data_IF_049993840644
#
_entry.id   IF_049993840644
#
_cell.length_a   1.000
_cell.length_b   1.000
_cell.length_c   1.000
_cell.angle_alpha   90.00
_cell.angle_beta   90.00
_cell.angle_gamma   90.00
#
_symmetry.space_group_name_H-M   'P 1'
#
loop_
_entity.id
_entity.type
_entity.pdbx_description
1 polymer ?
#
# COMPACT_ATOMS: atom_id res chain seq x y z
N UNK A 1 31.76 -4.03 -0.32
CA UNK A 1 32.25 -5.46 1.16
C UNK A 1 33.05 -5.97 1.09
N UNK A 2 33.92 -6.13 1.77
CA UNK A 2 35.19 -7.07 1.47
C UNK A 2 34.41 -8.48 1.08
N UNK A 3 35.01 -9.46 0.47
CA UNK A 3 34.47 -10.92 0.31
C UNK A 3 34.89 -11.33 1.38
N UNK A 4 33.88 -12.11 1.48
CA UNK A 4 34.17 -12.91 3.48
C UNK A 4 33.31 -12.28 4.14
N UNK A 5 33.17 -10.85 4.21
CA UNK A 5 32.37 -10.46 5.37
C UNK A 5 30.99 -11.08 5.44
N UNK A 6 30.97 -11.15 6.62
CA UNK A 6 29.29 -11.74 7.63
C UNK A 6 30.15 -11.30 9.02
N UNK A 7 28.48 -12.09 9.51
CA UNK A 7 28.40 -11.73 11.55
C UNK A 7 28.93 -13.35 12.00
N UNK A 8 29.93 -13.30 12.60
CA UNK A 8 30.46 -14.48 12.85
C UNK A 8 29.44 -15.11 14.18
N UNK A 9 28.93 -13.93 15.01
CA UNK A 9 28.11 -14.38 16.21
C UNK A 9 27.36 -12.78 16.17
N UNK A 10 25.58 -13.42 16.59
CA UNK A 10 24.96 -12.30 17.04
C UNK A 10 24.51 -12.98 18.75
N UNK A 11 24.09 -12.23 19.66
CA UNK A 11 23.74 -12.27 20.80
C UNK A 11 22.80 -11.27 21.45
N UNK A 12 21.74 -11.39 21.84
CA UNK A 12 20.39 -11.03 22.60
C UNK A 12 21.03 -10.54 24.27
N UNK A 13 21.19 -9.04 23.99
CA UNK A 13 22.21 -8.68 25.85
C UNK A 13 20.56 -8.26 26.68
N UNK A 14 20.10 -8.44 27.81
CA UNK A 14 19.60 -8.00 28.80
C UNK A 14 18.62 -6.67 28.74
N UNK A 15 19.86 -5.69 28.10
CA UNK A 15 19.36 -4.28 27.94
C UNK A 15 18.40 -4.51 26.60
N UNK A 16 17.91 -4.81 26.03
CA UNK A 16 17.21 -5.06 24.58
C UNK A 16 18.01 -4.78 23.47
N UNK A 17 19.06 -5.05 23.36
CA UNK A 17 20.00 -4.94 22.10
C UNK A 17 20.74 -6.13 22.05
N UNK A 18 20.96 -6.32 20.62
CA UNK A 18 21.74 -7.40 20.25
C UNK A 18 23.09 -6.69 19.62
N UNK A 19 23.97 -7.54 20.40
CA UNK A 19 25.17 -7.46 19.97
C UNK A 19 25.64 -8.19 18.62
N UNK A 20 26.71 -7.67 18.09
CA UNK A 20 27.02 -8.63 16.73
C UNK A 20 28.24 -8.21 16.43
N UNK A 21 28.79 -9.22 15.98
CA UNK A 21 30.21 -9.86 16.19
C UNK A 21 30.43 -9.96 14.58
N UNK A 22 31.58 -9.30 13.92
CA UNK A 22 31.61 -9.33 12.73
C UNK A 22 32.76 -10.40 11.88
N UNK A 23 33.09 -11.14 11.11
CA UNK A 23 34.13 -11.76 10.81
C UNK A 23 35.08 -11.16 11.17
N UNK A 24 35.56 -10.29 10.24
CA UNK A 24 36.36 -8.89 9.98
C UNK A 24 36.32 -7.25 10.28
N UNK A 25 37.47 -6.64 10.86
CA UNK A 25 37.63 -5.48 11.01
C UNK A 25 37.45 -4.72 9.38
N UNK A 26 36.67 -3.68 9.80
CA UNK A 26 36.80 -2.61 8.72
C UNK A 26 38.07 -1.83 8.52
N UNK A 27 38.73 -1.05 9.83
CA UNK A 27 39.91 -0.64 10.10
C UNK A 27 40.91 -1.13 11.10
N UNK A 28 41.90 -0.59 11.54
CA UNK A 28 42.71 -1.41 12.44
C UNK A 28 41.93 -0.79 13.91
N UNK A 29 41.49 0.49 14.12
CA UNK A 29 41.14 0.74 15.32
C UNK A 29 39.52 0.48 15.55
N UNK A 30 38.55 -0.23 14.38
CA UNK A 30 37.49 -1.01 14.56
C UNK A 30 37.56 -1.64 15.87
N UNK A 31 35.98 -2.11 16.46
CA UNK A 31 36.08 -3.07 17.36
C UNK A 31 36.04 -4.94 17.22
N UNK A 32 35.33 -4.91 15.54
CA UNK A 32 34.52 -6.07 14.87
C UNK A 32 32.87 -5.79 15.37
N UNK A 33 32.30 -5.15 16.35
CA UNK A 33 31.11 -5.16 16.84
C UNK A 33 30.62 -4.00 17.03
N UNK A 34 29.07 -4.65 16.96
CA UNK A 34 27.96 -3.54 16.63
C UNK A 34 26.80 -4.14 17.50
N UNK A 35 26.46 -2.45 17.97
CA UNK A 35 24.98 -3.00 18.93
C UNK A 35 24.00 -2.53 18.23
N UNK A 36 22.60 -3.42 17.95
CA UNK A 36 21.12 -2.91 17.23
C UNK A 36 20.04 -2.95 18.56
N UNK A 37 19.50 -1.72 18.50
CA UNK A 37 18.38 -2.46 19.26
C UNK A 37 17.69 -2.76 18.39
N UNK A 38 17.01 -4.12 19.17
CA UNK A 38 16.07 -5.25 18.92
C UNK A 38 14.35 -5.16 17.84
N UNK A 39 14.02 -3.98 18.62
CA UNK A 39 13.18 -3.40 18.43
C UNK A 39 13.11 -2.79 16.95
N UNK A 40 14.72 -1.96 16.46
CA UNK A 40 14.30 -1.63 15.49
C UNK A 40 14.80 -2.77 14.25
N UNK A 41 15.77 -3.65 14.77
CA UNK A 41 15.79 -4.98 13.77
C UNK A 41 14.74 -5.46 13.35
N UNK A 42 13.96 -5.56 14.30
CA UNK A 42 12.50 -6.68 14.27
C UNK A 42 11.87 -5.62 12.89
N UNK A 43 11.54 -4.31 13.19
CA UNK A 43 10.46 -3.65 12.38
C UNK A 43 11.40 -3.08 11.01
N UNK A 44 12.69 -3.32 10.73
CA UNK A 44 13.46 -2.92 9.57
C UNK A 44 13.97 -4.59 8.78
N UNK A 45 13.66 -5.59 9.74
CA UNK A 45 13.93 -7.17 8.89
C UNK A 45 13.25 -7.12 7.63
N UNK A 46 13.67 -7.56 6.99
CA UNK A 46 13.31 -8.07 5.58
C UNK A 46 12.48 -9.03 5.73
N UNK A 47 11.16 -8.27 4.54
CA UNK A 47 9.76 -9.54 4.91
C UNK A 47 10.22 -10.75 4.31
N UNK A 48 10.65 -11.45 5.15
CA UNK A 48 10.52 -13.18 4.50
C UNK A 48 9.30 -13.67 4.94
N UNK A 49 9.57 -14.60 3.61
CA UNK A 49 7.83 -15.55 3.57
C UNK A 49 7.63 -16.20 4.85
N UNK A 50 8.56 -16.46 6.17
CA UNK A 50 7.68 -16.62 7.34
C UNK A 50 7.35 -16.58 8.64
N UNK A 51 7.02 -14.72 8.36
CA UNK A 51 6.65 -13.99 9.70
C UNK A 51 5.58 -12.92 9.11
N UNK A 52 5.64 -13.29 8.04
CA UNK A 52 4.04 -12.11 7.70
C UNK A 52 3.05 -13.01 7.96
N UNK A 53 2.07 -12.61 9.07
CA UNK A 53 1.00 -13.04 9.50
C UNK A 53 0.21 -13.82 8.50
N UNK A 54 -0.08 -14.87 8.09
CA UNK A 54 -1.63 -15.71 6.73
C UNK A 54 -2.32 -14.13 6.88
N UNK A 55 -2.70 -13.89 8.00
CA UNK A 55 -3.67 -12.82 7.68
C UNK A 55 -3.84 -11.50 6.81
N UNK A 56 -2.44 -11.24 6.61
CA UNK A 56 -2.11 -9.79 6.46
C UNK A 56 -1.36 -10.28 4.53
N UNK A 57 -1.75 -11.69 4.52
CA UNK A 57 -0.89 -11.64 3.30
C UNK A 57 -1.92 -10.85 1.98
N UNK A 58 -1.57 -10.04 0.75
CA UNK A 58 -2.20 -9.97 -0.25
C UNK A 58 -3.33 -11.34 -0.75
N UNK A 59 -4.00 -10.66 -1.19
CA UNK A 59 -4.88 -11.55 -1.93
C UNK A 59 -5.49 -11.27 -3.16
N UNK A 60 -4.41 -12.23 -4.27
CA UNK A 60 -4.55 -12.03 -5.76
C UNK A 60 -5.88 -12.79 -6.44
N UNK A 61 -6.67 -11.12 -5.95
CA UNK A 61 -8.60 -12.20 -6.44
C UNK A 61 -8.27 -11.64 -7.87
N UNK A 62 -9.43 -12.49 -8.38
CA UNK A 62 -10.32 -12.20 -9.97
C UNK A 62 -11.29 -11.93 -9.40
N UNK A 63 -12.25 -11.75 -10.75
CA UNK A 63 -13.58 -11.42 -11.15
C UNK A 63 -14.34 -12.58 -10.86
N UNK A 64 -14.01 -13.76 -10.33
CA UNK A 64 -14.64 -15.35 -10.42
C UNK A 64 -14.21 -15.31 -8.65
N UNK A 65 -13.39 -15.33 -8.44
CA UNK A 65 -13.15 -15.32 -6.87
C UNK A 65 -13.41 -14.09 -5.81
N UNK A 66 -13.46 -12.85 -6.24
CA UNK A 66 -13.79 -11.33 -5.45
C UNK A 66 -15.23 -10.43 -6.36
N UNK A 67 -16.32 -11.50 -5.71
CA UNK A 67 -17.44 -10.94 -6.26
C UNK A 67 -17.95 -9.37 -5.46
N UNK A 68 -17.55 -9.15 -4.36
CA UNK A 68 -18.10 -8.17 -3.72
C UNK A 68 -16.90 -7.33 -2.71
N UNK A 69 -16.83 -6.28 -3.24
CA UNK A 69 -15.93 -5.16 -2.30
C UNK A 69 -16.22 -5.10 -1.17
N UNK A 70 -15.02 -5.43 0.09
CA UNK A 70 -15.36 -5.52 1.56
C UNK A 70 -15.93 -4.45 1.46
N UNK A 71 -16.83 -3.93 2.74
CA UNK A 71 -17.56 -2.83 3.08
C UNK A 71 -17.27 -2.62 4.92
N UNK A 72 -16.98 -1.52 5.36
CA UNK A 72 -16.76 -1.05 6.56
C UNK A 72 -17.75 0.22 6.77
N UNK A 73 -18.31 0.23 7.97
CA UNK A 73 -19.02 1.16 9.07
C UNK A 73 -18.10 2.29 8.55
N UNK A 74 -18.37 3.70 8.19
CA UNK A 74 -17.59 4.67 8.55
C UNK A 74 -17.42 5.23 9.78
N UNK A 75 -18.28 5.38 10.76
CA UNK A 75 -18.30 6.12 12.18
C UNK A 75 -17.84 5.08 13.03
N UNK A 76 -17.90 3.76 12.85
CA UNK A 76 -16.79 2.54 13.49
C UNK A 76 -15.63 2.58 13.46
N UNK A 77 -15.40 2.86 12.33
CA UNK A 77 -13.71 3.11 11.50
C UNK A 77 -12.95 4.15 11.96
N UNK A 78 -13.87 5.68 12.60
CA UNK A 78 -13.89 6.52 12.86
C UNK A 78 -13.19 6.53 14.70
N UNK A 79 -14.05 5.91 14.89
CA UNK A 79 -14.46 5.89 16.82
C UNK A 79 -14.18 5.04 17.74
N UNK A 80 -13.76 3.53 16.65
CA UNK A 80 -13.41 2.35 17.42
C UNK A 80 -12.37 1.96 16.73
N UNK A 81 -11.07 1.63 17.68
CA UNK A 81 -9.47 1.24 17.38
C UNK A 81 -9.47 -0.25 16.59
N UNK A 82 -10.42 -1.30 17.08
CA UNK A 82 -10.13 -2.20 17.01
C UNK A 82 -11.06 -2.26 15.08
N UNK A 83 -12.19 -1.72 14.89
CA UNK A 83 -12.54 -1.27 14.03
C UNK A 83 -11.44 -0.52 12.80
N UNK A 84 -11.17 0.25 13.69
CA UNK A 84 -9.90 0.43 12.37
C UNK A 84 -8.63 -0.05 12.05
N UNK A 85 -8.30 -0.96 12.94
CA UNK A 85 -7.19 -2.10 12.79
C UNK A 85 -7.89 -2.91 11.49
N UNK A 86 -9.35 -3.07 12.04
CA UNK A 86 -9.99 -3.96 11.00
C UNK A 86 -9.79 -3.97 9.42
N UNK A 87 -10.39 -3.04 9.57
CA UNK A 87 -10.33 -1.69 8.25
C UNK A 87 -9.03 -2.08 7.33
N UNK A 88 -7.82 -1.60 8.19
CA UNK A 88 -6.33 -1.72 7.80
C UNK A 88 -6.24 -3.22 7.40
N UNK A 89 -6.56 -4.06 8.22
CA UNK A 89 -5.81 -5.04 8.10
C UNK A 89 -7.03 -5.46 6.46
N UNK A 90 -8.17 -5.62 6.40
CA UNK A 90 -8.55 -5.50 5.30
C UNK A 90 -8.29 -4.75 4.04
N UNK A 91 -7.85 -3.82 4.08
CA UNK A 91 -7.32 -2.93 3.05
C UNK A 91 -6.07 -3.66 2.41
N UNK A 92 -5.14 -3.85 3.05
CA UNK A 92 -3.69 -4.52 2.81
C UNK A 92 -4.30 -6.04 2.05
N UNK A 93 -5.12 -6.75 2.69
CA UNK A 93 -5.33 -8.33 2.12
C UNK A 93 -6.03 -8.10 0.78
N UNK A 94 -6.94 -7.19 0.75
CA UNK A 94 -7.57 -7.02 -0.75
C UNK A 94 -7.23 -5.83 -1.74
N UNK A 95 -6.68 -4.67 -1.48
CA UNK A 95 -6.12 -3.98 -1.98
C UNK A 95 -7.24 -2.67 -1.85
N UNK A 96 -8.69 -3.21 -1.74
CA UNK A 96 -9.24 -2.38 -2.16
C UNK A 96 -10.85 -2.11 -0.99
N UNK A 97 -11.45 -0.99 -0.41
CA UNK A 97 -12.43 -1.87 0.60
C UNK A 97 -13.50 -0.39 0.36
N UNK A 98 -14.49 -0.25 0.77
CA UNK A 98 -15.70 0.40 0.62
C UNK A 98 -16.09 1.21 2.10
N UNK A 99 -16.09 2.03 2.45
CA UNK A 99 -16.49 2.78 3.57
C UNK A 99 -17.42 3.36 3.42
N UNK A 100 -18.88 2.70 4.58
CA UNK A 100 -20.41 3.69 3.82
C UNK A 100 -20.38 4.40 5.44
N UNK A 101 -21.44 5.33 5.42
CA UNK A 101 -21.68 6.33 6.37
C UNK A 101 -21.25 6.94 6.66
N UNK A 102 -20.08 7.45 6.02
CA UNK A 102 -19.31 9.32 6.64
C UNK A 102 -20.57 9.90 5.99
N UNK A 103 -20.20 11.04 6.52
CA UNK A 103 -21.40 12.40 6.10
C UNK A 103 -20.83 12.69 4.28
N UNK A 104 -22.04 13.21 3.63
CA UNK A 104 -21.40 13.33 2.51
C UNK A 104 -21.23 14.69 2.20
N UNK A 105 -20.53 15.04 3.00
CA UNK A 105 -19.26 16.41 3.18
C UNK A 105 -18.01 16.91 2.34
N UNK A 106 -17.54 17.73 1.68
CA UNK A 106 -16.64 17.25 0.81
C UNK A 106 -15.03 17.52 2.31
N UNK A 107 -15.14 17.94 3.50
CA UNK A 107 -14.38 17.93 4.36
C UNK A 107 -13.61 16.31 5.07
N UNK A 108 -14.85 15.37 4.40
CA UNK A 108 -14.97 13.88 5.20
C UNK A 108 -13.60 13.27 4.08
N UNK A 109 -13.42 13.90 2.78
CA UNK A 109 -12.62 13.31 1.75
C UNK A 109 -10.89 13.19 2.56
N UNK A 110 -10.77 14.11 3.73
CA UNK A 110 -9.44 14.36 4.26
C UNK A 110 -9.15 13.51 5.67
N UNK A 111 -10.60 13.88 6.05
CA UNK A 111 -10.65 12.87 7.46
C UNK A 111 -9.69 11.55 7.84
N UNK A 112 -10.49 10.38 7.25
CA UNK A 112 -10.22 9.14 7.25
C UNK A 112 -8.59 9.20 6.51
N UNK A 113 -8.04 9.58 5.49
CA UNK A 113 -6.56 9.74 5.11
C UNK A 113 -5.94 9.79 6.02
N UNK A 114 -5.71 11.30 6.98
CA UNK A 114 -5.08 11.77 7.92
C UNK A 114 -4.84 10.98 9.34
N UNK A 115 -6.02 10.12 9.21
CA UNK A 115 -6.11 9.02 10.46
C UNK A 115 -4.79 8.14 9.86
N UNK A 116 -4.84 7.66 8.50
CA UNK A 116 -3.83 6.52 7.86
C UNK A 116 -2.10 7.60 8.13
N UNK A 117 -2.23 8.47 7.58
CA UNK A 117 -0.77 9.47 7.21
C UNK A 117 -0.89 10.73 6.60
N UNK A 118 -0.04 11.06 6.23
CA UNK A 118 -0.02 12.21 5.55
C UNK A 118 -0.38 12.37 4.20
N UNK A 119 -1.58 13.28 3.72
CA UNK A 119 -1.81 13.65 2.58
C UNK A 119 -0.96 13.59 1.15
N UNK A 120 -0.44 13.45 0.24
CA UNK A 120 0.12 13.95 -0.48
C UNK A 120 -0.15 14.81 -1.08
N UNK A 121 0.39 15.97 -1.44
CA UNK A 121 0.19 16.99 -2.88
C UNK A 121 0.73 16.63 -3.85
N UNK A 122 -0.31 16.62 -5.29
CA UNK A 122 -0.02 16.55 -6.12
C UNK A 122 0.55 17.47 -7.55
N UNK A 123 0.45 17.01 -8.71
CA UNK A 123 0.34 18.77 -9.31
C UNK A 123 -1.54 18.99 -9.33
N UNK A 124 -2.70 18.61 -8.93
CA UNK A 124 -3.76 18.06 -9.03
C UNK A 124 -4.27 19.24 -8.09
N UNK A 125 -3.04 19.23 -6.54
CA UNK A 125 -3.54 19.57 -5.60
C UNK A 125 -3.29 18.89 -4.44
N UNK A 126 -4.18 19.06 -3.60
CA UNK A 126 -3.78 17.73 -2.55
C UNK A 126 -5.53 17.58 -2.51
N UNK A 127 -6.68 17.88 -2.59
CA UNK A 127 -7.73 17.45 -2.74
C UNK A 127 -8.45 18.16 -4.46
N UNK A 128 -9.21 16.79 -5.11
CA UNK A 128 -9.57 17.49 -6.52
C UNK A 128 -10.41 17.20 -6.59
N UNK A 129 -11.56 17.74 -7.46
CA UNK A 129 -12.97 17.57 -7.41
C UNK A 129 -13.19 16.75 -9.29
N UNK A 130 -13.80 15.42 -9.43
CA UNK A 130 -14.00 14.84 -10.34
C UNK A 130 -15.41 15.23 -10.44
N UNK A 131 -15.69 15.97 -11.82
CA UNK A 131 -17.13 16.03 -12.40
C UNK A 131 -17.14 16.40 -13.79
N UNK A 132 -17.93 16.39 -14.21
CA UNK A 132 -18.12 16.85 -15.76
C UNK A 132 -17.60 18.41 -15.99
N UNK A 133 -16.65 18.57 -16.68
CA UNK A 133 -16.33 20.22 -17.35
C UNK A 133 -16.31 20.36 -18.65
N UNK A 134 -17.32 21.78 -19.11
CA UNK A 134 -17.36 22.02 -20.40
C UNK A 134 -15.49 22.12 -21.40
N UNK A 135 -14.96 22.77 -20.64
CA UNK A 135 -13.40 22.76 -20.86
C UNK A 135 -12.89 22.08 -20.40
N UNK A 136 -12.31 20.98 -21.12
CA UNK A 136 -12.02 19.38 -20.60
C UNK A 136 -10.21 19.66 -20.26
N UNK A 137 -9.40 19.67 -19.33
CA UNK A 137 -8.11 19.45 -19.41
C UNK A 137 -7.36 18.42 -19.14
N UNK A 138 -8.26 17.39 -19.25
CA UNK A 138 -7.90 15.79 -18.79
C UNK A 138 -9.36 14.75 -18.82
N UNK A 139 -8.87 13.89 -19.34
CA UNK A 139 -10.08 12.85 -19.52
C UNK A 139 -11.03 12.25 -18.24
N UNK A 140 -10.43 12.58 -16.94
CA UNK A 140 -11.38 12.46 -16.09
C UNK A 140 -12.39 13.07 -15.66
N UNK A 141 -12.56 14.41 -16.83
CA UNK A 141 -13.64 15.34 -16.54
C UNK A 141 -14.37 15.40 -17.87
N UNK A 142 -14.47 13.56 -18.52
CA UNK A 142 -15.05 13.73 -19.92
C UNK A 142 -15.93 12.41 -19.42
N UNK A 143 -17.27 12.33 -19.81
CA UNK A 143 -18.12 11.06 -20.05
C UNK A 143 -17.69 10.16 -20.42
N UNK A 144 -16.41 9.89 -21.33
CA UNK A 144 -15.59 8.71 -21.29
C UNK A 144 -15.01 7.55 -20.47
N UNK A 145 -15.06 6.36 -20.72
CA UNK A 145 -14.97 5.56 -20.12
C UNK A 145 -13.48 5.67 -19.76
N UNK A 146 -12.77 5.24 -18.92
CA UNK A 146 -11.80 5.38 -18.50
C UNK A 146 -10.95 3.79 -18.09
N UNK A 147 -10.18 3.47 -19.16
CA UNK A 147 -10.07 1.51 -19.00
C UNK A 147 -8.68 1.74 -17.21
N UNK A 148 -8.67 0.31 -16.98
CA UNK A 148 -7.66 0.28 -16.05
C UNK A 148 -6.23 0.96 -15.81
N UNK A 149 -6.19 1.92 -15.12
CA UNK A 149 -4.88 2.03 -14.74
C UNK A 149 -4.36 2.83 -13.67
N UNK A 150 -3.35 3.17 -13.60
CA UNK A 150 -2.45 3.31 -11.81
C UNK A 150 -2.47 5.09 -12.04
N UNK A 151 -3.01 5.82 -11.45
CA UNK A 151 -3.10 7.31 -11.01
C UNK A 151 -1.14 7.67 -11.34
N UNK A 152 -0.86 8.52 -11.83
CA UNK A 152 0.71 9.13 -11.51
C UNK A 152 1.35 8.35 -11.86
N UNK A 153 1.26 7.09 -12.73
CA UNK A 153 2.21 5.99 -13.01
C UNK A 153 3.89 6.55 -13.25
N UNK A 154 4.07 7.52 -14.02
CA UNK A 154 4.99 8.53 -14.44
C UNK A 154 5.76 9.01 -13.55
N UNK A 155 5.31 8.95 -12.15
CA UNK A 155 6.21 9.64 -10.83
C UNK A 155 7.07 8.44 -10.26
N UNK A 156 8.40 8.97 -10.30
CA UNK A 156 9.37 7.88 -9.36
C UNK A 156 9.12 7.26 -8.49
N UNK A 157 8.11 8.25 -7.82
CA UNK A 157 7.20 7.50 -5.98
C UNK A 157 6.00 7.88 -6.66
N UNK A 158 4.82 6.73 -6.94
CA UNK A 158 3.70 7.09 -7.44
C UNK A 158 2.29 7.33 -6.01
N UNK A 159 1.70 7.74 -5.80
CA UNK A 159 0.75 7.50 -4.80
C UNK A 159 0.52 5.80 -4.12
N UNK A 160 0.90 5.73 -2.98
CA UNK A 160 0.86 4.92 -2.18
C UNK A 160 -0.59 4.51 -2.30
N UNK A 161 -1.87 5.06 -2.05
CA UNK A 161 -3.53 4.89 -1.97
C UNK A 161 -3.99 6.11 -2.19
N UNK A 162 -5.13 5.74 -3.06
CA UNK A 162 -6.24 6.74 -3.75
C UNK A 162 -7.41 6.47 -2.70
N UNK A 163 -8.11 7.47 -2.11
CA UNK A 163 -9.15 7.64 -1.52
C UNK A 163 -10.47 8.42 -2.69
N UNK A 164 -11.59 8.01 -2.96
CA UNK A 164 -12.77 8.51 -3.80
C UNK A 164 -13.61 8.57 -2.62
N UNK A 165 -14.04 10.06 -2.59
CA UNK A 165 -15.47 10.33 -1.44
C UNK A 165 -16.44 10.71 -3.02
N UNK A 166 -17.63 9.96 -3.01
CA UNK A 166 -19.14 10.26 -3.46
C UNK A 166 -20.14 11.55 -2.93
N UNK A 167 -19.71 12.46 -3.25
CA UNK A 167 -20.46 13.58 -2.34
C UNK A 167 -22.13 12.95 -3.09
N UNK A 168 -21.81 13.04 -4.69
CA UNK A 168 -23.40 13.55 -5.52
C UNK A 168 -23.13 12.21 -6.28
N UNK A 169 -24.22 11.27 -6.65
CA UNK A 169 -24.14 10.55 -7.77
C UNK A 169 -25.76 10.64 -8.82
N UNK A 170 -25.70 10.72 -9.22
CA UNK A 170 -27.15 11.25 -9.94
C UNK A 170 -27.29 10.77 -11.52
N UNK A 171 -26.37 9.89 -11.87
CA UNK A 171 -26.15 9.54 -13.25
C UNK A 171 -26.62 7.83 -13.04
N UNK A 172 -27.01 7.11 -14.49
CA UNK A 172 -27.42 6.18 -14.26
C UNK A 172 -26.14 5.87 -14.72
N UNK A 173 -25.86 4.88 -14.10
CA UNK A 173 -23.78 3.71 -14.82
C UNK A 173 -22.91 4.62 -14.01
N UNK A 174 -21.72 4.74 -14.81
CA UNK A 174 -20.24 5.23 -14.21
C UNK A 174 -19.85 4.06 -13.25
N UNK A 175 -19.98 2.83 -13.03
CA UNK A 175 -19.38 1.91 -12.33
C UNK A 175 -18.19 1.90 -12.56
N UNK A 176 -17.46 1.99 -11.13
CA UNK A 176 -15.74 1.70 -10.82
C UNK A 176 -15.76 0.11 -11.30
N UNK A 177 -14.51 0.05 -12.26
CA UNK A 177 -13.93 -1.41 -12.40
C UNK A 177 -12.81 -1.26 -11.51
N UNK A 178 -12.38 -2.33 -10.58
CA UNK A 178 -10.89 -2.63 -9.98
C UNK A 178 -9.88 -3.73 -10.80
N UNK A 179 -8.80 -3.48 -10.33
CA UNK A 179 -7.80 -4.89 -11.01
C UNK A 179 -7.00 -4.84 -10.57
N UNK A 180 -6.86 -6.17 -9.90
CA UNK A 180 -5.55 -6.65 -8.71
C UNK A 180 -4.38 -6.34 -10.03
N UNK A 181 -3.11 -5.92 -10.37
CA UNK A 181 -2.04 -5.48 -11.47
C UNK A 181 -1.14 -6.75 -10.55
N UNK A 182 -1.30 -6.99 -9.53
CA UNK A 182 -0.44 -8.01 -9.20
C UNK A 182 -0.74 -9.62 -9.62
N UNK A 183 -2.18 -9.87 -9.42
CA UNK A 183 -2.55 -10.80 -10.10
C UNK A 183 -2.53 -10.70 -11.77
N UNK A 184 -2.61 -10.21 -12.32
CA UNK A 184 -2.40 -10.31 -13.78
C UNK A 184 -1.11 -10.29 -14.16
N UNK A 185 -0.22 -9.83 -13.36
CA UNK A 185 1.53 -10.12 -13.42
C UNK A 185 2.15 -11.54 -13.12
N UNK A 186 0.78 -12.22 -11.93
CA UNK A 186 1.02 -13.37 -11.79
C UNK A 186 0.51 -14.49 -12.83
N UNK A 187 -0.71 -14.23 -13.53
CA UNK A 187 -1.03 -14.37 -14.58
C UNK A 187 -0.21 -14.71 -15.87
N UNK A 188 0.60 -13.17 -16.31
CA UNK A 188 1.07 -12.99 -17.12
C UNK A 188 2.53 -14.35 -17.27
N UNK A 189 3.25 -13.96 -15.99
CA UNK A 189 3.99 -15.53 -15.94
C UNK A 189 4.07 -16.49 -15.72
N UNK A 190 2.73 -16.90 -15.97
CA UNK A 190 2.45 -18.47 -15.87
C UNK A 190 2.13 -18.65 -17.52
N UNK A 191 1.54 -17.78 -18.25
CA UNK A 191 0.98 -17.79 -19.23
C UNK A 191 2.10 -17.87 -20.33
N UNK A 192 2.45 -16.58 -19.85
CA UNK A 192 3.44 -16.10 -21.06
C UNK A 192 5.00 -15.87 -20.17
N UNK A 193 5.67 -16.24 -19.71
CA UNK A 193 6.94 -16.24 -19.00
C UNK A 193 7.79 -15.21 -19.58
N UNK A 194 7.99 -15.19 -21.15
CA UNK A 194 9.07 -14.43 -21.97
C UNK A 194 8.07 -12.72 -22.18
N UNK A 195 7.25 -12.49 -22.06
CA UNK A 195 6.47 -11.58 -21.98
C UNK A 195 6.66 -10.56 -20.60
N UNK A 196 6.74 -11.87 -19.58
CA UNK A 196 6.54 -11.32 -18.00
C UNK A 196 8.23 -11.07 -17.80
N UNK A 197 9.43 -11.56 -18.42
CA UNK A 197 10.05 -11.25 -18.31
C UNK A 197 10.83 -9.73 -19.31
N UNK A 198 10.01 -9.58 -19.84
CA UNK A 198 10.35 -8.11 -20.70
C UNK A 198 9.75 -7.13 -19.81
N UNK A 199 8.76 -7.30 -19.13
CA UNK A 199 8.05 -5.99 -18.80
C UNK A 199 8.18 -6.03 -16.93
N UNK A 200 9.12 -6.84 -16.59
CA UNK A 200 9.95 -6.67 -15.41
C UNK A 200 11.27 -6.95 -15.19
#
# INVERSE_FOLDING_TARGET
MPEGFHISAAQLADDGFVKVTWSHKLTPSDTGQARYYSGWLYQTRPYGDADFESDLSPRLWTAETFKDIPRNNGNCVMDNEDEYFRFLKTFIRYGAVLVKGLPAVPEMIETLPEKIGVIRTSNFGRIFEVKLKVDVDSNAYTGEELRAHTDLATREYMPGLQFLSCLQNDSDGGNSTLTVGFAVANHNRTIDPQTFKLLS
#
